data_IF_377959413462
#
_entry.id   IF_377959413462
#
_cell.length_a   1.000
_cell.length_b   1.000
_cell.length_c   1.000
_cell.angle_alpha   90.00
_cell.angle_beta   90.00
_cell.angle_gamma   90.00
#
_symmetry.space_group_name_H-M   'P 1'
#
loop_
_entity.id
_entity.type
_entity.pdbx_description
1 polymer ?
#
# COMPACT_ATOMS: atom_id res chain seq x y z
N UNK A 1 -16.69 6.70 -14.25
CA UNK A 1 -15.65 7.29 -13.10
C UNK A 1 -14.23 7.59 -13.69
N UNK A 2 -13.83 9.15 -13.02
CA UNK A 2 -12.55 9.26 -13.94
C UNK A 2 -11.32 9.46 -12.96
N UNK A 3 -11.38 8.68 -11.79
CA UNK A 3 -10.67 9.00 -10.74
C UNK A 3 -8.88 8.05 -11.16
N UNK A 4 -8.14 8.84 -10.74
CA UNK A 4 -6.65 8.34 -11.38
C UNK A 4 -6.25 8.51 -12.85
N UNK A 5 -7.70 9.21 -13.85
CA UNK A 5 -6.58 9.49 -15.13
C UNK A 5 -6.06 10.35 -15.29
N UNK A 6 -4.83 9.92 -16.03
CA UNK A 6 -3.87 11.19 -16.17
C UNK A 6 -3.84 11.97 -17.28
N UNK A 7 -5.37 12.33 -17.84
CA UNK A 7 -5.72 13.72 -18.40
C UNK A 7 -6.54 14.28 -17.52
N UNK A 8 -7.29 13.71 -16.23
CA UNK A 8 -7.77 14.23 -15.42
C UNK A 8 -7.27 15.14 -14.56
N UNK A 9 -6.00 14.47 -14.24
CA UNK A 9 -4.64 15.05 -13.21
C UNK A 9 -3.95 15.93 -14.06
N UNK A 10 -3.67 16.22 -15.11
CA UNK A 10 -3.29 16.65 -16.28
C UNK A 10 -3.89 18.23 -15.97
N UNK A 11 -5.53 18.32 -16.27
CA UNK A 11 -6.28 19.04 -16.20
C UNK A 11 -6.69 20.03 -14.71
N UNK A 12 -6.59 19.11 -13.96
CA UNK A 12 -6.73 19.27 -12.68
C UNK A 12 -4.87 20.72 -12.21
N UNK A 13 -4.07 20.28 -12.32
CA UNK A 13 -2.66 20.74 -12.85
C UNK A 13 -2.71 21.86 -13.36
N UNK A 14 -2.80 22.11 -14.33
CA UNK A 14 -2.95 23.31 -15.27
C UNK A 14 -4.22 24.34 -15.17
N UNK A 15 -5.04 23.75 -14.43
CA UNK A 15 -5.81 24.62 -13.51
C UNK A 15 -5.48 25.40 -12.45
N UNK A 16 -5.01 24.59 -11.52
CA UNK A 16 -4.75 25.42 -10.03
C UNK A 16 -3.14 25.55 -9.76
N UNK A 17 -2.30 25.14 -11.12
CA UNK A 17 -0.71 25.42 -10.81
C UNK A 17 0.08 26.28 -11.65
N UNK A 18 1.17 27.09 -11.73
CA UNK A 18 2.07 27.60 -12.53
C UNK A 18 2.23 26.39 -13.48
N UNK A 19 2.06 26.60 -14.98
CA UNK A 19 2.30 25.86 -16.23
C UNK A 19 3.98 25.06 -15.81
N UNK A 20 4.79 25.68 -15.70
CA UNK A 20 6.19 25.08 -15.12
C UNK A 20 5.73 23.98 -13.94
N UNK A 21 5.26 24.45 -12.63
CA UNK A 21 4.94 23.41 -11.24
C UNK A 21 4.24 22.48 -12.20
N UNK A 22 2.88 22.71 -12.88
CA UNK A 22 2.02 21.74 -13.47
C UNK A 22 2.38 20.98 -14.09
N UNK A 23 3.46 20.85 -15.51
CA UNK A 23 4.60 20.03 -16.05
C UNK A 23 5.45 18.98 -14.96
N UNK A 24 5.90 19.84 -13.94
CA UNK A 24 6.63 19.21 -12.87
C UNK A 24 5.99 17.93 -11.95
N UNK A 25 5.03 18.54 -11.47
CA UNK A 25 4.45 17.47 -10.38
C UNK A 25 3.40 16.41 -11.23
N UNK A 26 3.22 16.59 -12.33
CA UNK A 26 2.63 15.79 -13.82
C UNK A 26 4.05 14.52 -13.67
N UNK A 27 5.16 15.04 -13.78
CA UNK A 27 6.58 14.34 -13.75
C UNK A 27 6.12 13.38 -12.46
N UNK A 28 5.59 13.47 -11.54
CA UNK A 28 6.05 13.10 -10.22
C UNK A 28 4.30 11.77 -9.99
N UNK A 29 3.65 11.92 -10.63
CA UNK A 29 2.20 10.74 -11.15
C UNK A 29 3.48 9.46 -11.19
N UNK A 30 2.95 8.42 -10.65
CA UNK A 30 3.00 6.98 -10.73
C UNK A 30 1.99 6.01 -11.39
N UNK A 31 2.25 5.36 -12.03
CA UNK A 31 0.94 4.39 -12.43
C UNK A 31 1.16 3.05 -11.39
N UNK A 32 0.12 3.31 -11.11
CA UNK A 32 -0.23 2.12 -9.97
C UNK A 32 -1.57 1.08 -11.03
N UNK A 33 -1.98 -0.18 -9.46
CA UNK A 33 -3.00 -1.20 -10.27
C UNK A 33 -4.09 -0.26 -9.23
N UNK A 34 -5.34 0.46 -9.95
CA UNK A 34 -6.22 0.60 -8.68
C UNK A 34 -7.54 -0.76 -9.15
N UNK A 35 -7.81 -1.43 -7.97
CA UNK A 35 -8.28 -2.59 -7.62
C UNK A 35 -10.00 -2.77 -7.34
N UNK A 36 -11.12 -2.74 -7.88
CA UNK A 36 -12.51 -2.65 -8.16
C UNK A 36 -12.82 -4.18 -7.99
N UNK A 37 -14.03 -4.20 -7.14
CA UNK A 37 -14.46 -5.08 -7.07
C UNK A 37 -15.30 -5.58 -8.45
N UNK A 38 -15.04 -7.22 -8.66
CA UNK A 38 -15.21 -7.22 -10.04
C UNK A 38 -16.92 -7.60 -10.18
N UNK A 39 -17.25 -7.56 -11.35
CA UNK A 39 -18.90 -7.69 -11.77
C UNK A 39 -19.10 -8.70 -12.95
N UNK A 40 -19.84 -8.88 -13.43
CA UNK A 40 -20.20 -10.00 -14.36
C UNK A 40 -19.38 -11.44 -14.60
N UNK A 41 -18.13 -10.83 -16.19
CA UNK A 41 -17.93 -11.81 -16.59
C UNK A 41 -16.05 -11.56 -16.44
N UNK A 42 -15.55 -10.81 -15.55
CA UNK A 42 -14.24 -10.11 -14.99
C UNK A 42 -13.20 -11.35 -14.65
N UNK A 43 -11.76 -11.20 -15.38
CA UNK A 43 -11.44 -12.27 -14.78
C UNK A 43 -10.89 -11.47 -13.35
N UNK A 44 -10.63 -12.15 -12.35
CA UNK A 44 -10.31 -11.12 -10.96
C UNK A 44 -8.93 -11.57 -11.31
N UNK A 45 -7.80 -10.41 -10.72
CA UNK A 45 -6.35 -9.81 -10.46
C UNK A 45 -6.25 -10.43 -9.00
N UNK A 46 -7.01 -10.07 -8.23
CA UNK A 46 -6.92 -10.16 -6.40
C UNK A 46 -7.95 -11.24 -5.97
N UNK A 47 -8.00 -11.33 -5.14
CA UNK A 47 -8.99 -11.50 -4.41
C UNK A 47 -8.62 -11.09 -2.54
N UNK A 48 -10.08 -10.56 -1.89
CA UNK A 48 -9.56 -10.34 -0.36
C UNK A 48 -10.41 -11.30 0.12
N UNK A 49 -9.92 -11.49 1.34
CA UNK A 49 -10.64 -12.69 2.16
C UNK A 49 -10.71 -14.33 1.63
N UNK A 50 -11.54 -14.67 2.08
CA UNK A 50 -11.63 -16.57 1.77
C UNK A 50 -10.21 -17.55 2.33
N UNK A 51 -10.30 -18.49 1.66
CA UNK A 51 -8.56 -19.42 2.10
C UNK A 51 -8.16 -18.98 1.14
N UNK A 52 -6.13 -18.93 1.56
CA UNK A 52 -5.39 -19.01 0.77
C UNK A 52 -5.35 -20.21 0.41
N UNK A 53 -4.56 -20.58 -0.88
CA UNK A 53 -4.13 -21.59 -1.60
C UNK A 53 -2.39 -21.75 -0.62
N UNK A 54 -2.12 -22.25 -0.38
CA UNK A 54 -0.18 -22.45 0.52
C UNK A 54 -0.25 -23.98 0.15
N UNK A 55 1.44 -23.48 -0.18
CA UNK A 55 2.20 -24.96 -0.84
C UNK A 55 2.07 -25.97 0.89
N UNK A 56 1.55 -27.32 0.86
CA UNK A 56 2.17 -27.63 2.27
C UNK A 56 3.12 -28.05 2.90
N UNK A 57 3.99 -27.24 2.58
CA UNK A 57 5.06 -27.50 3.48
C UNK A 57 5.62 -25.75 3.78
N UNK A 58 4.52 -24.62 3.31
CA UNK A 58 4.48 -23.56 4.28
C UNK A 58 3.81 -23.44 5.49
N UNK A 59 4.46 -23.20 6.62
CA UNK A 59 3.34 -23.16 8.15
C UNK A 59 2.25 -21.99 7.81
N UNK A 60 1.07 -21.54 8.39
CA UNK A 60 0.37 -20.70 8.40
C UNK A 60 1.48 -19.74 9.27
N UNK A 61 1.35 -18.70 8.65
CA UNK A 61 1.73 -16.74 9.04
C UNK A 61 1.84 -17.07 10.34
N UNK A 62 2.53 -16.81 11.75
CA UNK A 62 2.07 -16.86 12.92
C UNK A 62 2.94 -15.32 13.25
N UNK A 63 1.89 -14.58 14.40
CA UNK A 63 3.22 -13.99 15.74
C UNK A 63 3.16 -14.51 16.89
N UNK A 64 4.80 -15.04 17.16
CA UNK A 64 4.98 -15.61 18.39
C UNK A 64 4.46 -15.15 19.48
N UNK A 65 3.83 -15.68 20.35
CA UNK A 65 3.53 -15.33 21.96
C UNK A 65 1.83 -14.64 21.42
N UNK A 66 1.41 -14.23 20.38
CA UNK A 66 0.13 -13.60 19.84
C UNK A 66 -0.98 -14.77 19.06
N UNK A 67 -0.47 -15.43 17.86
CA UNK A 67 -1.03 -16.39 17.22
C UNK A 67 -0.85 -16.29 15.67
N UNK A 68 -2.03 -17.13 15.15
CA UNK A 68 -1.73 -16.97 13.74
C UNK A 68 -2.40 -15.70 12.90
N UNK A 69 -1.60 -15.05 11.98
CA UNK A 69 -2.46 -13.57 11.34
C UNK A 69 -3.87 -14.22 10.24
N UNK A 70 -4.48 -12.79 10.33
CA UNK A 70 -5.84 -13.28 9.34
C UNK A 70 -4.95 -13.26 7.98
N UNK A 71 -5.56 -13.96 7.17
CA UNK A 71 -5.47 -14.02 5.55
C UNK A 71 -6.36 -12.53 5.11
N UNK A 72 -5.86 -12.06 4.52
CA UNK A 72 -6.54 -10.31 3.83
C UNK A 72 -6.45 -10.55 2.75
N UNK A 73 -5.76 -11.01 1.41
CA UNK A 73 -5.79 -10.76 0.11
C UNK A 73 -4.45 -11.94 -0.41
N UNK A 74 -4.90 -12.28 -1.96
CA UNK A 74 -4.16 -12.60 -3.05
C UNK A 74 -4.44 -12.13 -4.10
N UNK A 75 -2.81 -12.18 -4.45
CA UNK A 75 -2.67 -10.99 -5.75
C UNK A 75 -1.87 -12.36 -6.78
N UNK A 76 -2.71 -12.42 -7.80
CA UNK A 76 -1.85 -13.41 -9.18
C UNK A 76 -1.30 -12.09 -9.61
N UNK A 77 -0.19 -12.94 -9.72
CA UNK A 77 0.52 -12.02 -10.76
C UNK A 77 0.42 -11.75 -12.33
N UNK A 78 0.23 -12.80 -12.67
CA UNK A 78 0.22 -13.23 -13.93
C UNK A 78 -1.53 -12.28 -14.87
N UNK A 79 -1.95 -11.94 -13.66
CA UNK A 79 -3.37 -11.16 -13.88
C UNK A 79 -3.33 -9.49 -13.74
N UNK A 80 -2.00 -9.14 -13.00
CA UNK A 80 -1.86 -7.51 -13.09
C UNK A 80 -1.06 -6.90 -14.46
N UNK A 81 -1.28 -5.73 -14.75
CA UNK A 81 -0.67 -5.49 -15.69
C UNK A 81 0.98 -4.45 -15.17
N UNK A 82 1.62 -5.51 -15.01
CA UNK A 82 2.89 -5.70 -14.31
C UNK A 82 3.78 -4.32 -14.92
N UNK A 83 3.86 -4.76 -16.85
CA UNK A 83 4.14 -3.79 -17.87
C UNK A 83 3.85 -2.38 -17.59
N UNK A 84 3.06 -2.00 -17.13
CA UNK A 84 2.37 -0.73 -16.89
C UNK A 84 3.01 -0.41 -15.81
N UNK A 85 3.11 -1.14 -14.75
CA UNK A 85 3.49 -0.63 -13.32
C UNK A 85 4.91 -0.09 -13.90
N UNK A 86 5.48 0.73 -12.57
CA UNK A 86 7.03 0.97 -12.24
C UNK A 86 7.71 0.40 -10.99
N UNK A 87 7.05 -0.49 -10.72
CA UNK A 87 7.67 -1.45 -9.29
C UNK A 87 7.44 -2.87 -10.29
N UNK A 88 8.86 -3.43 -10.23
CA UNK A 88 9.47 -4.88 -10.32
C UNK A 88 8.42 -6.25 -9.90
N UNK A 89 7.09 -6.10 -10.04
CA UNK A 89 6.70 -7.22 -9.23
C UNK A 89 6.85 -8.13 -10.30
N UNK A 90 6.74 -9.71 -9.64
CA UNK A 90 6.84 -11.01 -10.09
C UNK A 90 6.23 -11.00 -11.74
N UNK A 91 6.35 -11.93 -12.73
CA UNK A 91 5.48 -11.87 -13.71
C UNK A 91 4.37 -12.79 -13.53
N UNK A 92 4.31 -14.24 -12.67
CA UNK A 92 3.08 -15.03 -12.37
C UNK A 92 3.80 -15.10 -10.52
N UNK A 93 3.22 -16.65 -10.22
CA UNK A 93 2.75 -17.17 -8.80
C UNK A 93 1.54 -15.96 -8.15
N UNK A 94 1.58 -16.51 -6.93
CA UNK A 94 0.73 -15.80 -5.82
C UNK A 94 1.42 -14.62 -5.44
N UNK A 95 0.91 -13.68 -4.59
CA UNK A 95 1.74 -13.01 -3.31
C UNK A 95 0.52 -12.99 -2.83
N UNK A 96 0.55 -13.55 -1.27
CA UNK A 96 -0.43 -13.47 -0.16
C UNK A 96 0.27 -12.59 1.01
N UNK A 97 -1.09 -12.03 1.60
CA UNK A 97 -1.09 -11.01 2.64
C UNK A 97 -1.63 -11.58 3.85
N UNK A 98 -1.03 -11.49 5.02
CA UNK A 98 -1.35 -11.66 6.32
C UNK A 98 -1.12 -10.61 6.82
N UNK A 99 -1.98 -10.47 8.18
CA UNK A 99 -2.11 -9.33 9.40
C UNK A 99 -2.60 -9.82 10.58
N UNK A 100 -2.22 -9.61 11.64
CA UNK A 100 -2.93 -9.84 12.69
C UNK A 100 -3.38 -8.77 13.11
N UNK A 101 -5.48 -8.73 13.02
CA UNK A 101 -6.09 -8.03 13.45
C UNK A 101 -6.97 -8.03 14.29
N UNK A 102 -6.29 -8.51 15.63
CA UNK A 102 -7.21 -8.84 16.84
C UNK A 102 -8.00 -9.65 16.93
N UNK A 103 -8.37 -10.62 16.01
CA UNK A 103 -9.26 -11.46 16.62
C UNK A 103 -9.15 -12.25 17.62
N UNK A 104 -8.13 -12.63 18.01
CA UNK A 104 -7.61 -13.48 18.69
C UNK A 104 -7.65 -12.72 19.98
N UNK A 105 -7.46 -11.82 20.28
CA UNK A 105 -7.48 -11.01 21.49
C UNK A 105 -7.96 -9.58 21.62
N UNK A 106 -9.39 -9.55 20.85
CA UNK A 106 -9.79 -8.68 21.12
C UNK A 106 -9.06 -7.13 20.74
N UNK A 107 -8.30 -7.18 20.13
CA UNK A 107 -7.72 -5.94 19.47
C UNK A 107 -6.71 -5.48 20.66
N UNK A 108 -6.45 -6.75 21.85
CA UNK A 108 -5.35 -6.10 22.57
C UNK A 108 -4.13 -5.88 22.15
N UNK A 109 -3.08 -6.46 20.79
CA UNK A 109 -1.79 -6.57 20.15
C UNK A 109 -2.26 -5.66 19.15
N UNK A 110 -1.64 -4.47 18.97
CA UNK A 110 -1.55 -4.03 17.81
C UNK A 110 -0.43 -4.06 16.80
N UNK A 111 -0.11 -4.18 15.60
CA UNK A 111 0.94 -4.11 15.01
C UNK A 111 1.30 -2.73 14.24
N UNK A 112 2.37 -1.79 14.90
CA UNK A 112 3.00 -0.41 14.75
C UNK A 112 3.98 -0.67 14.24
N UNK A 113 4.48 0.21 13.14
CA UNK A 113 5.52 0.34 12.15
C UNK A 113 6.75 0.77 13.36
N UNK A 114 6.44 2.00 14.24
CA UNK A 114 7.29 2.08 15.44
C UNK A 114 7.88 0.79 16.69
N UNK A 115 7.05 -0.01 16.67
CA UNK A 115 7.22 -1.15 17.44
C UNK A 115 7.76 -2.30 16.40
N UNK A 116 8.83 -2.60 17.18
CA UNK A 116 9.60 -4.02 16.07
C UNK A 116 9.19 -5.09 16.76
N UNK A 117 8.61 -5.15 17.88
CA UNK A 117 8.36 -6.57 18.35
C UNK A 117 6.93 -7.24 17.65
N UNK A 118 6.09 -6.01 17.16
CA UNK A 118 4.83 -5.91 16.71
C UNK A 118 5.21 -6.34 15.00
N UNK A 119 6.04 -6.23 14.21
CA UNK A 119 6.40 -6.61 13.13
C UNK A 119 6.41 -8.22 12.66
N UNK A 120 6.23 -8.91 13.46
CA UNK A 120 6.00 -10.18 13.14
C UNK A 120 4.25 -10.34 13.01
N UNK A 121 3.60 -9.38 13.02
CA UNK A 121 1.81 -9.08 12.89
C UNK A 121 1.63 -9.33 11.39
N UNK A 122 2.55 -9.06 10.36
CA UNK A 122 2.11 -8.81 9.45
C UNK A 122 3.10 -9.92 8.22
N UNK A 123 2.50 -10.33 7.38
CA UNK A 123 3.62 -11.01 6.81
C UNK A 123 2.91 -10.73 5.11
N UNK A 124 4.06 -10.80 3.97
CA UNK A 124 3.76 -11.51 2.59
C UNK A 124 4.43 -12.75 2.28
N UNK A 125 3.68 -13.46 1.96
CA UNK A 125 3.98 -15.05 1.02
C UNK A 125 3.88 -14.80 -0.41
N UNK A 126 5.06 -15.09 -1.13
CA UNK A 126 4.84 -15.59 -2.15
C UNK A 126 5.06 -17.11 -2.73
N UNK A 127 3.82 -17.36 -3.35
CA UNK A 127 3.66 -18.89 -4.15
C UNK A 127 4.22 -18.76 -5.48
N UNK A 128 5.46 -19.39 -5.68
CA UNK A 128 6.16 -19.68 -7.12
C UNK A 128 5.16 -20.63 -8.20
N UNK A 129 5.05 -19.47 -9.31
CA UNK A 129 4.57 -21.07 -10.21
C UNK A 129 4.45 -22.22 -10.15
N UNK A 130 5.02 -22.88 -9.84
CA UNK A 130 5.62 -24.20 -9.68
C UNK A 130 5.85 -25.19 -8.06
N UNK A 131 5.14 -24.35 -7.60
CA UNK A 131 4.90 -24.75 -6.21
C UNK A 131 3.53 -25.21 -6.34
N UNK A 132 2.91 -26.29 -5.55
CA UNK A 132 1.75 -26.81 -5.61
C UNK A 132 1.11 -26.34 -4.31
N UNK A 133 -0.14 -25.96 -4.39
CA UNK A 133 -0.55 -24.90 -3.90
C UNK A 133 -2.29 -25.49 -3.15
N UNK A 134 -2.86 -25.77 -2.22
CA UNK A 134 -4.38 -25.69 -2.01
C UNK A 134 -4.76 -24.82 -1.00
N UNK A 135 -6.00 -24.34 -0.93
CA UNK A 135 -6.96 -23.79 -0.16
C UNK A 135 -6.67 -24.76 1.17
N UNK A 136 -6.18 -24.00 1.90
CA UNK A 136 -6.38 -24.15 3.68
C UNK A 136 -6.96 -23.76 4.67
N UNK A 137 -7.90 -24.67 5.35
CA UNK A 137 -8.49 -24.04 6.18
C UNK A 137 -7.81 -22.97 7.29
N UNK A 138 -8.89 -21.65 7.57
CA UNK A 138 -7.98 -21.15 9.04
C UNK A 138 -7.91 -21.89 9.89
N UNK A 139 -7.01 -21.57 10.74
CA UNK A 139 -6.27 -22.01 11.74
C UNK A 139 -7.58 -21.55 13.10
N UNK A 140 -7.92 -22.28 14.46
CA UNK A 140 -8.61 -22.36 15.05
C UNK A 140 -8.72 -21.10 15.59
N UNK A 141 -10.13 -20.76 15.89
CA UNK A 141 -10.39 -19.16 16.52
C UNK A 141 -10.36 -17.63 15.35
N UNK A 142 -9.40 -18.23 14.17
CA UNK A 142 -9.39 -17.24 13.19
C UNK A 142 -10.42 -17.39 12.37
N UNK A 143 -11.53 -16.33 12.34
CA UNK A 143 -12.72 -16.57 10.74
C UNK A 143 -12.25 -15.80 9.51
N UNK A 144 -12.20 -16.79 8.60
CA UNK A 144 -11.76 -15.96 7.56
C UNK A 144 -12.84 -14.99 6.94
N UNK A 145 -12.10 -13.75 6.21
CA UNK A 145 -13.30 -13.03 5.66
C UNK A 145 -13.61 -13.14 4.91
N UNK A 146 -15.24 -12.76 4.34
CA UNK A 146 -15.69 -13.03 3.04
C UNK A 146 -14.69 -12.76 1.86
N UNK A 147 -14.95 -13.71 0.71
CA UNK A 147 -14.26 -13.91 -0.48
C UNK A 147 -14.78 -12.44 -1.25
N UNK A 148 -13.92 -11.45 -1.75
CA UNK A 148 -14.39 -10.73 -2.76
C UNK A 148 -13.26 -10.28 -3.57
N UNK A 149 -13.58 -10.65 -4.95
CA UNK A 149 -12.71 -11.06 -6.20
C UNK A 149 -12.81 -9.46 -6.75
N UNK A 150 -11.33 -8.44 -6.53
CA UNK A 150 -11.37 -7.60 -7.50
C UNK A 150 -10.00 -7.58 -8.74
N UNK A 151 -10.69 -6.67 -9.52
CA UNK A 151 -10.25 -6.45 -11.34
C UNK A 151 -8.72 -5.33 -10.68
N UNK A 152 -8.13 -5.38 -11.74
CA UNK A 152 -7.36 -4.38 -11.78
C UNK A 152 -7.06 -3.62 -12.73
N UNK A 153 -7.06 -2.08 -12.83
CA UNK A 153 -7.06 -1.34 -13.97
C UNK A 153 -5.50 -0.24 -13.41
N UNK A 154 -4.85 -0.35 -14.54
CA UNK A 154 -3.79 0.78 -14.62
C UNK A 154 -4.07 2.51 -14.23
N UNK A 155 -3.90 3.66 -13.49
CA UNK A 155 -4.60 4.60 -13.24
C UNK A 155 -2.81 5.30 -12.82
N UNK A 156 -3.03 6.85 -13.11
CA UNK A 156 -2.17 7.72 -12.35
C UNK A 156 -2.49 7.69 -10.58
N UNK A 157 -1.23 7.69 -9.80
CA UNK A 157 -1.53 7.84 -9.06
C UNK A 157 -0.49 9.19 -8.42
N UNK A 158 -1.48 9.86 -7.34
CA UNK A 158 -0.38 11.20 -7.06
C UNK A 158 -0.36 11.11 -5.39
N UNK A 159 0.36 12.18 -5.11
CA UNK A 159 0.71 11.55 -3.08
C UNK A 159 0.99 13.48 -2.88
N UNK A 160 0.41 13.93 -1.61
CA UNK A 160 0.18 14.91 -0.78
C UNK A 160 1.12 15.38 -1.25
N UNK A 161 1.84 17.13 -1.02
CA UNK A 161 2.59 17.62 -1.58
C UNK A 161 4.30 17.68 -0.43
N UNK A 162 3.75 17.22 0.76
CA UNK A 162 4.70 16.66 1.94
C UNK A 162 5.70 15.63 1.90
N UNK A 163 5.08 14.57 0.82
CA UNK A 163 5.72 13.46 0.50
C UNK A 163 6.92 13.51 0.15
N UNK A 164 7.89 12.86 0.49
CA UNK A 164 9.39 12.84 0.31
C UNK A 164 9.61 13.05 -1.10
N UNK A 165 9.15 12.52 -1.88
CA UNK A 165 9.36 13.04 -3.52
C UNK A 165 8.80 14.25 -3.86
N UNK A 166 7.94 14.40 -3.91
CA UNK A 166 7.13 15.98 -3.87
C UNK A 166 7.58 17.22 -3.39
N UNK A 167 8.22 16.48 -2.14
CA UNK A 167 8.68 18.18 -1.51
C UNK A 167 10.18 18.30 -1.77
N UNK A 168 10.95 16.99 -2.12
CA UNK A 168 12.25 17.23 -2.80
C UNK A 168 12.54 17.75 -4.49
N UNK A 169 11.29 17.73 -4.88
CA UNK A 169 10.93 18.64 -6.60
C UNK A 169 10.73 20.03 -5.92
N UNK A 170 9.55 20.49 -4.87
CA UNK A 170 9.23 21.79 -5.25
C UNK A 170 10.32 22.41 -3.67
N UNK A 171 10.44 22.37 -2.75
CA UNK A 171 10.57 22.88 -1.33
C UNK A 171 12.06 21.60 -1.14
N UNK A 172 13.04 21.13 -1.72
CA UNK A 172 14.48 20.45 -1.28
C UNK A 172 14.96 20.54 0.17
N UNK A 173 14.59 21.75 0.44
CA UNK A 173 15.84 22.69 2.23
C UNK A 173 13.88 23.05 2.97
N UNK A 174 12.56 22.16 3.11
CA UNK A 174 11.60 22.38 3.91
C UNK A 174 11.79 21.17 4.61
N UNK A 175 11.11 21.37 5.88
CA UNK A 175 11.29 19.97 6.48
C UNK A 175 10.30 18.85 6.02
N UNK A 176 10.83 17.28 6.17
CA UNK A 176 10.14 16.61 6.15
C UNK A 176 8.58 16.18 6.66
N UNK A 177 7.62 15.84 5.78
CA UNK A 177 5.80 15.92 6.36
C UNK A 177 5.06 16.99 6.84
N UNK A 178 5.76 18.09 6.35
CA UNK A 178 5.04 19.60 6.99
C UNK A 178 4.82 20.28 5.22
N UNK A 179 3.58 21.03 5.58
CA UNK A 179 3.37 21.87 4.38
C UNK A 179 4.77 22.92 4.07
N UNK A 180 4.75 23.29 3.24
CA UNK A 180 5.58 24.01 2.43
C UNK A 180 5.01 25.56 2.13
N UNK A 181 5.64 26.87 1.67
CA UNK A 181 5.19 27.69 0.95
C UNK A 181 5.45 27.63 -0.47
N UNK A 182 5.04 26.99 -0.98
CA UNK A 182 4.73 26.53 -2.43
C UNK A 182 2.93 26.38 -3.35
N UNK A 183 2.50 26.63 -3.92
CA UNK A 183 1.12 26.49 -5.15
C UNK A 183 0.62 25.09 -4.79
N UNK A 184 1.71 24.19 -5.12
CA UNK A 184 1.13 22.54 -4.54
C UNK A 184 0.74 22.17 -3.26
N UNK A 185 1.07 23.34 -2.05
CA UNK A 185 0.89 22.90 -0.66
C UNK A 185 -0.71 23.89 -0.98
N UNK A 186 -0.59 24.71 -1.93
CA UNK A 186 -2.04 25.60 -1.60
C UNK A 186 -3.34 24.73 -1.27
N UNK A 187 -4.48 25.33 -0.30
CA UNK A 187 -6.05 24.52 -0.21
C UNK A 187 -6.53 24.64 -1.17
N UNK A 188 -6.38 25.71 -2.11
CA UNK A 188 -7.44 25.30 -3.84
C UNK A 188 -6.52 23.94 -4.40
N UNK A 189 -5.83 23.50 -4.54
CA UNK A 189 -5.13 22.21 -5.17
C UNK A 189 -5.12 21.00 -4.40
N UNK A 190 -4.97 21.28 -2.89
CA UNK A 190 -4.83 19.86 -2.18
C UNK A 190 -6.75 19.63 -2.28
N UNK A 191 -7.72 20.35 -2.39
CA UNK A 191 -9.07 20.28 -1.85
C UNK A 191 -9.45 19.62 -3.64
N UNK A 192 -8.72 20.34 -4.58
CA UNK A 192 -9.21 19.43 -5.91
C UNK A 192 -8.17 18.47 -6.02
N UNK A 193 -7.45 18.04 -5.67
CA UNK A 193 -6.92 16.75 -5.97
C UNK A 193 -7.66 15.47 -4.62
N UNK A 194 -7.97 16.06 -3.76
CA UNK A 194 -9.04 15.37 -2.99
C UNK A 194 -10.45 14.89 -3.43
N UNK A 195 -11.20 15.94 -4.10
CA UNK A 195 -12.19 15.83 -4.82
C UNK A 195 -12.03 14.62 -6.05
N UNK A 196 -10.88 14.77 -6.77
CA UNK A 196 -10.52 13.98 -8.19
C UNK A 196 -10.33 12.67 -7.30
N UNK A 197 -9.58 12.16 -6.42
CA UNK A 197 -9.64 11.12 -6.01
C UNK A 197 -9.69 10.72 -4.22
N UNK A 198 -10.76 11.00 -4.30
CA UNK A 198 -11.06 10.71 -2.27
C UNK A 198 -11.32 9.17 -1.86
N UNK A 199 -11.27 8.20 -2.64
CA UNK A 199 -11.20 6.62 -1.91
C UNK A 199 -9.58 6.17 -1.68
N UNK A 200 -8.86 6.43 -0.78
CA UNK A 200 -7.68 5.02 -0.38
C UNK A 200 -8.00 4.22 -1.63
N UNK A 201 -9.21 3.14 -0.98
CA UNK A 201 -9.30 1.87 -1.40
C UNK A 201 -8.52 1.10 -1.63
N UNK A 202 -8.19 0.06 -2.90
CA UNK A 202 -7.39 -0.89 -2.61
C UNK A 202 -6.17 -0.48 -4.02
N UNK A 203 -5.10 -0.85 -3.79
CA UNK A 203 -4.35 -0.94 -4.92
C UNK A 203 -2.96 -1.02 -4.86
N UNK A 204 -2.02 -1.78 -6.20
CA UNK A 204 -0.58 -2.27 -5.98
C UNK A 204 -0.28 -1.30 -6.61
N UNK A 205 1.47 -0.90 -6.45
CA UNK A 205 2.37 -0.43 -6.75
C UNK A 205 1.72 1.60 -7.09
N UNK A 206 2.42 2.29 -7.53
CA UNK A 206 2.12 3.83 -7.42
C UNK A 206 2.24 4.46 -6.47
N UNK A 207 1.81 5.26 -5.83
CA UNK A 207 2.26 6.23 -4.93
C UNK A 207 0.71 5.72 -3.72
N UNK A 208 1.38 5.55 -2.59
CA UNK A 208 0.15 5.12 -1.60
C UNK A 208 -0.79 6.35 -1.22
N UNK A 209 -1.98 5.37 -0.86
CA UNK A 209 -3.27 6.90 -0.77
C UNK A 209 -2.90 6.91 1.06
N UNK A 210 -2.41 7.87 1.48
CA UNK A 210 -1.95 8.05 2.79
C UNK A 210 -3.25 8.96 3.48
N UNK A 211 -3.66 8.04 4.42
CA UNK A 211 -4.57 8.42 5.56
C UNK A 211 -3.87 10.12 6.15
N UNK A 212 -2.65 9.38 6.97
CA UNK A 212 -2.61 10.30 7.60
C UNK A 212 -1.23 10.98 7.10
N UNK A 213 -0.01 10.70 7.55
CA UNK A 213 1.33 11.14 7.20
C UNK A 213 1.89 9.85 5.80
N UNK A 214 2.92 10.31 5.30
CA UNK A 214 3.32 9.47 4.16
C UNK A 214 3.64 8.42 4.63
N UNK A 215 3.33 7.39 4.11
CA UNK A 215 3.37 5.96 4.71
C UNK A 215 4.98 5.65 4.81
N UNK A 216 5.63 5.94 3.73
CA UNK A 216 7.24 5.61 3.48
C UNK A 216 7.85 6.74 4.67
N UNK A 217 7.35 7.57 4.86
CA UNK A 217 7.81 8.49 7.01
C UNK A 217 7.36 7.35 7.25
N UNK A 218 6.60 6.89 8.13
CA UNK A 218 6.30 6.05 8.79
C UNK A 218 7.76 4.52 9.31
N UNK A 219 7.62 4.06 7.89
CA UNK A 219 8.60 2.91 7.58
C UNK A 219 9.89 3.64 7.40
N UNK A 220 10.67 4.70 7.40
CA UNK A 220 11.63 5.07 7.10
C UNK A 220 12.15 4.97 8.90
N UNK A 221 11.35 5.60 9.83
CA UNK A 221 11.57 6.39 11.07
C UNK A 221 11.72 4.68 11.69
N UNK A 222 11.03 4.00 11.85
CA UNK A 222 10.39 2.14 11.78
C UNK A 222 12.15 1.85 12.10
N UNK A 223 12.44 1.60 10.31
CA UNK A 223 13.49 0.80 10.39
C UNK A 223 14.72 2.18 10.94
N UNK A 224 14.57 2.66 11.02
CA UNK A 224 16.28 3.73 11.82
C UNK A 224 15.95 3.66 13.23
N UNK A 225 15.17 3.13 13.80
CA UNK A 225 15.04 2.77 15.18
C UNK A 225 14.95 4.47 16.18
N UNK A 226 14.15 5.61 15.48
CA UNK A 226 13.27 6.53 15.87
C UNK A 226 14.50 7.28 16.23
N UNK A 227 15.64 6.91 16.15
CA UNK A 227 16.91 7.96 15.84
C UNK A 227 17.46 8.93 15.05
N UNK A 228 16.12 9.23 14.59
CA UNK A 228 16.64 10.54 13.41
C UNK A 228 16.05 11.47 13.58
N UNK A 229 16.76 12.64 13.11
CA UNK A 229 16.24 14.21 13.36
C UNK A 229 15.31 14.49 11.84
N UNK A 230 14.19 14.77 11.92
CA UNK A 230 12.96 15.13 10.91
C UNK A 230 13.56 16.29 9.93
N UNK A 231 15.15 16.89 10.44
CA UNK A 231 15.39 17.79 9.45
C UNK A 231 16.43 17.64 8.82
N UNK A 232 17.45 16.52 9.27
CA UNK A 232 18.59 15.80 8.66
C UNK A 232 18.07 14.48 6.74
N UNK A 233 18.89 14.95 6.90
CA UNK A 233 18.77 14.30 4.75
C UNK A 233 18.40 12.49 5.42
N UNK A 234 18.73 12.30 5.88
CA UNK A 234 18.96 10.43 6.31
C UNK A 234 17.19 9.85 6.25
N UNK A 235 16.31 10.33 7.34
CA UNK A 235 15.01 10.43 7.09
C UNK A 235 14.93 10.30 5.74
N UNK A 236 14.61 11.44 5.38
CA UNK A 236 13.96 11.62 4.07
C UNK A 236 14.84 10.75 3.03
N UNK A 237 16.02 10.48 2.94
CA UNK A 237 16.69 9.49 1.89
C UNK A 237 16.18 8.05 2.00
N UNK A 238 15.98 7.41 3.52
CA UNK A 238 15.48 6.53 3.65
C UNK A 238 13.86 6.15 3.23
N UNK A 239 13.18 7.19 3.32
CA UNK A 239 12.22 7.32 2.88
C UNK A 239 11.59 6.86 1.82
N UNK A 240 12.77 7.73 0.83
CA UNK A 240 12.52 7.29 -0.73
C UNK A 240 13.87 5.60 -1.39
N UNK A 241 13.44 5.20 -0.32
CA UNK A 241 13.75 4.11 -0.75
C UNK A 241 12.72 2.68 -0.37
N UNK A 242 11.16 3.01 -0.38
CA UNK A 242 10.63 2.23 0.14
C UNK A 242 9.73 2.68 -1.33
N UNK A 243 9.17 1.57 -1.70
CA UNK A 243 7.80 1.48 -2.83
C UNK A 243 6.61 0.52 -2.32
N UNK A 244 5.45 1.46 -2.86
CA UNK A 244 3.96 0.47 -2.30
C UNK A 244 4.05 -0.89 -2.50
N UNK A 245 3.73 -1.88 -2.07
CA UNK A 245 4.17 -3.30 -3.25
C UNK A 245 1.98 -3.50 -3.00
N UNK A 246 1.51 -2.94 -1.54
CA UNK A 246 0.02 -3.17 -1.81
C UNK A 246 -0.77 -2.57 -1.04
N UNK A 247 -1.97 -1.80 -1.14
CA UNK A 247 -2.54 -1.17 -0.39
C UNK A 247 -3.96 -1.93 0.13
N UNK A 248 -4.58 -2.14 0.89
CA UNK A 248 -5.78 -2.85 1.22
C UNK A 248 -6.97 -1.51 2.31
N UNK A 249 -7.77 -0.98 1.55
CA UNK A 249 -8.59 -0.11 2.50
C UNK A 249 -9.76 -1.05 3.38
N UNK A 250 -10.01 -0.51 4.01
CA UNK A 250 -12.05 -1.57 4.45
C UNK A 250 -12.52 -1.38 3.42
N UNK A 251 -13.40 -2.34 3.40
CA UNK A 251 -13.85 -2.91 2.29
C UNK A 251 -15.29 -3.80 3.26
N UNK A 252 -16.75 -3.16 2.93
CA UNK A 252 -17.89 -3.53 3.21
C UNK A 252 -18.18 -4.97 2.26
N UNK A 253 -18.04 -4.87 1.43
CA UNK A 253 -18.09 -6.33 0.91
C UNK A 253 -17.47 -7.38 1.04
N UNK A 254 -16.22 -7.84 1.77
CA UNK A 254 -15.38 -8.26 2.45
C UNK A 254 -15.16 -7.83 3.94
N UNK A 255 -16.36 -7.55 4.73
CA UNK A 255 -16.48 -6.90 6.05
C UNK A 255 -14.87 -6.94 6.87
N UNK A 256 -14.04 -6.05 6.18
CA UNK A 256 -12.92 -5.64 6.55
C UNK A 256 -13.24 -4.34 6.58
N UNK A 257 -12.45 -4.04 8.13
CA UNK A 257 -12.55 -2.92 8.93
C UNK A 257 -11.69 -2.50 9.58
N UNK A 258 -10.51 -1.39 9.54
CA UNK A 258 -9.19 -0.92 9.92
C UNK A 258 -9.52 -0.12 11.08
N UNK A 259 -9.87 -0.31 11.95
CA UNK A 259 -9.90 1.00 12.72
C UNK A 259 -11.07 1.90 12.23
N UNK A 260 -10.97 3.08 12.50
CA UNK A 260 -12.28 4.10 11.98
C UNK A 260 -11.58 3.83 10.42
N UNK A 261 -12.35 3.07 9.44
CA UNK A 261 -12.36 3.24 8.15
C UNK A 261 -10.71 3.19 7.14
N UNK A 262 -9.75 2.76 8.26
CA UNK A 262 -8.53 2.73 7.60
C UNK A 262 -8.29 2.22 6.02
N UNK A 263 -6.64 2.03 6.48
CA UNK A 263 -6.10 1.38 4.96
C UNK A 263 -4.90 0.37 5.91
N UNK A 264 -4.90 -0.80 5.08
CA UNK A 264 -3.57 -1.60 5.39
C UNK A 264 -2.44 -1.35 4.33
N UNK A 265 -0.76 -0.96 4.64
CA UNK A 265 0.05 -0.89 3.33
C UNK A 265 0.97 -2.03 3.61
N UNK A 266 1.83 -2.37 2.93
CA UNK A 266 2.90 -3.45 2.69
C UNK A 266 3.74 -2.17 1.66
N UNK A 267 5.05 -1.70 2.17
CA UNK A 267 6.05 -1.47 1.49
C UNK A 267 7.36 -2.47 1.63
N UNK A 268 7.88 -2.20 0.37
CA UNK A 268 9.01 -2.80 0.01
C UNK A 268 10.08 -2.32 -0.59
N UNK A 269 11.67 -2.38 -0.35
CA UNK A 269 12.38 -2.14 -1.24
C UNK A 269 12.62 -2.55 -2.58
N UNK A 270 12.89 -1.82 -3.57
CA UNK A 270 13.06 -2.02 -4.94
C UNK A 270 14.35 -3.22 -5.37
N UNK A 271 14.87 -3.64 -4.69
CA UNK A 271 15.86 -4.58 -4.30
C UNK A 271 15.66 -5.75 -3.97
N UNK A 272 14.90 -5.65 -2.80
CA UNK A 272 13.94 -6.74 -2.22
C UNK A 272 13.15 -7.75 -3.25
N UNK A 273 12.39 -6.69 -3.94
CA UNK A 273 11.16 -6.86 -4.77
C UNK A 273 12.03 -7.32 -6.14
N UNK A 274 13.05 -7.08 -6.60
CA UNK A 274 13.55 -7.54 -7.41
C UNK A 274 14.16 -9.12 -7.03
N UNK A 275 14.77 -9.20 -5.70
CA UNK A 275 14.79 -10.69 -5.33
C UNK A 275 13.93 -11.95 -4.75
N UNK A 276 12.52 -10.99 -4.56
CA UNK A 276 12.00 -11.80 -4.03
C UNK A 276 11.36 -11.86 -2.72
N UNK A 277 12.36 -11.17 -2.02
CA UNK A 277 12.42 -11.22 -0.31
C UNK A 277 11.38 -10.71 0.29
N UNK A 278 9.87 -11.12 -0.34
CA UNK A 278 8.99 -10.61 0.24
C UNK A 278 8.42 -10.75 2.39
N UNK A 279 9.66 -11.40 2.68
CA UNK A 279 9.84 -11.54 4.13
C UNK A 279 10.30 -10.25 4.72
N UNK A 280 11.17 -9.15 3.92
CA UNK A 280 11.44 -8.05 4.37
C UNK A 280 10.72 -6.72 3.50
N UNK A 281 9.38 -7.10 3.41
CA UNK A 281 8.19 -6.13 3.08
C UNK A 281 8.10 -5.33 4.67
N UNK A 282 7.53 -4.00 4.91
CA UNK A 282 7.26 -3.72 5.62
C UNK A 282 5.91 -3.19 6.10
N UNK A 283 5.08 -3.14 6.95
CA UNK A 283 3.68 -2.77 7.27
C UNK A 283 3.25 -1.68 8.12
N UNK A 284 2.45 -0.94 7.63
CA UNK A 284 1.85 0.36 8.57
C UNK A 284 0.06 0.20 7.89
N UNK A 285 -0.50 0.65 9.15
CA UNK A 285 -1.99 0.91 8.60
C UNK A 285 -1.76 1.96 9.09
N UNK A 286 -3.39 2.83 8.94
CA UNK A 286 -3.72 4.35 9.17
C UNK A 286 -5.62 4.07 9.27
N UNK A 287 -5.52 4.67 9.97
CA UNK A 287 -7.28 5.56 10.10
C UNK A 287 -7.61 6.92 10.48
N UNK A 288 -8.89 6.88 10.41
CA UNK A 288 -9.26 8.39 10.57
C UNK A 288 -9.08 8.35 12.04
#
# INVERSE_FOLDING_TARGET
MTHGSRDAFRSLALRHLPPADAEKWLGLLRPGARLEVATGADVPAVRLGGLPALPAASPWPEWEGHGPLSFIASVDCARLPTAALDIGLPESGALLFFYFDGQLDDGEALVLAEDRESWAGARVLYVAPTQEAAEREAPAGLKPYPMVPLTARVAATATEPWHPSVRAAFAPHAPLGNRYGHPVCSQEFLDALWELDDEAGHQIGGHAYSVQNPVEIEIAEAVLDGEVSWEGPRLAEEAGNWVLLAQFGSEDAADMMWGDAGVLYWLIRPEDLAERRFERAMFTWQCS
#
